data_IF_932170522735
#
_entry.id   IF_932170522735
#
_cell.length_a   1.000
_cell.length_b   1.000
_cell.length_c   1.000
_cell.angle_alpha   90.00
_cell.angle_beta   90.00
_cell.angle_gamma   90.00
#
_symmetry.space_group_name_H-M   'P 1'
#
loop_
_entity.id
_entity.type
_entity.pdbx_description
1 polymer ?
#
# COMPACT_ATOMS: atom_id res chain seq x y z
N UNK A 1 -3.47 7.03 -4.06
CA UNK A 1 -3.64 7.12 -3.32
C UNK A 1 -4.23 8.61 -3.47
N UNK A 2 -4.06 9.45 -4.02
CA UNK A 2 -4.86 10.43 -4.39
C UNK A 2 -6.50 10.12 -4.56
N UNK A 3 -6.62 9.37 -5.30
CA UNK A 3 -7.69 8.69 -6.18
C UNK A 3 -8.53 7.27 -4.90
N UNK A 4 -7.87 7.23 -4.31
CA UNK A 4 -8.47 6.53 -2.77
C UNK A 4 -9.12 7.56 -2.28
N UNK A 5 -8.58 8.24 -1.55
CA UNK A 5 -9.30 9.20 -0.75
C UNK A 5 -10.05 10.12 -1.64
N UNK A 6 -10.26 10.54 -2.87
CA UNK A 6 -10.74 10.85 -3.80
C UNK A 6 -12.43 9.78 -4.09
N UNK A 7 -12.16 8.91 -4.18
CA UNK A 7 -13.65 7.63 -4.20
C UNK A 7 -13.88 7.47 -2.78
N UNK A 8 -13.23 6.79 -1.44
CA UNK A 8 -13.92 6.92 -0.67
C UNK A 8 -14.74 8.47 -0.28
N UNK A 9 -14.30 9.36 0.04
CA UNK A 9 -14.52 10.36 0.37
C UNK A 9 -16.63 10.45 -0.62
N UNK A 10 -15.89 10.13 -1.92
CA UNK A 10 -17.64 10.26 -2.94
C UNK A 10 -18.49 8.93 -2.38
N UNK A 11 -17.58 8.16 -2.04
CA UNK A 11 -18.74 7.30 -0.96
C UNK A 11 -19.31 7.48 0.19
N UNK A 12 -18.54 8.27 0.75
CA UNK A 12 -19.28 8.84 2.30
C UNK A 12 -20.31 9.68 1.91
N UNK A 13 -19.89 10.82 0.62
CA UNK A 13 -21.16 11.60 0.47
C UNK A 13 -22.16 11.18 -0.38
N UNK A 14 -22.38 10.07 -1.08
CA UNK A 14 -23.08 9.35 -1.93
C UNK A 14 -24.01 8.59 -0.54
N UNK A 15 -23.37 8.05 0.29
CA UNK A 15 -24.42 7.64 1.59
C UNK A 15 -25.06 8.31 2.19
N UNK A 16 -24.52 9.72 2.02
CA UNK A 16 -25.66 11.14 3.10
C UNK A 16 -26.96 10.42 2.03
N UNK A 17 -26.50 10.90 0.68
CA UNK A 17 -27.25 11.07 -0.50
C UNK A 17 -28.56 9.91 -0.39
N UNK A 18 -28.36 8.97 0.11
CA UNK A 18 -28.92 7.59 -0.32
C UNK A 18 -29.68 8.24 0.95
N UNK A 19 -29.01 8.14 2.40
CA UNK A 19 -30.14 8.38 3.47
C UNK A 19 -31.10 9.21 3.69
N UNK A 20 -31.07 10.30 2.60
CA UNK A 20 -32.07 11.49 2.75
C UNK A 20 -32.72 10.87 1.40
N UNK A 21 -32.50 10.44 0.65
CA UNK A 21 -33.67 10.17 -0.26
C UNK A 21 -34.25 9.15 0.38
N UNK A 22 -33.96 7.94 1.25
CA UNK A 22 -34.80 6.49 1.71
C UNK A 22 -35.59 7.36 2.70
N UNK A 23 -35.70 8.45 3.42
CA UNK A 23 -36.66 9.08 4.16
C UNK A 23 -36.85 10.33 4.29
N UNK A 24 -38.27 10.90 4.53
CA UNK A 24 -39.11 11.96 5.07
C UNK A 24 -37.99 12.76 5.93
N UNK A 25 -37.72 11.94 7.18
CA UNK A 25 -37.63 11.76 8.99
C UNK A 25 -35.66 12.55 8.74
N UNK A 26 -35.76 13.64 8.35
CA UNK A 26 -34.48 14.07 8.59
C UNK A 26 -33.76 14.44 10.76
N UNK A 27 -32.83 13.50 10.72
CA UNK A 27 -31.99 13.33 11.35
C UNK A 27 -31.07 14.14 11.03
N UNK A 28 -30.30 14.65 12.33
CA UNK A 28 -28.90 15.47 12.32
C UNK A 28 -27.54 14.02 12.22
N UNK A 29 -28.16 12.98 12.33
CA UNK A 29 -27.44 11.55 12.27
C UNK A 29 -27.13 11.48 10.65
N UNK A 30 -28.20 11.93 9.80
CA UNK A 30 -27.83 11.30 8.33
C UNK A 30 -26.53 12.26 7.58
N UNK A 31 -26.02 13.52 8.25
CA UNK A 31 -25.42 14.37 7.96
C UNK A 31 -24.23 13.77 8.31
N UNK A 32 -23.61 12.99 9.50
CA UNK A 32 -22.39 12.88 9.88
C UNK A 32 -21.02 12.15 9.07
N UNK A 33 -21.94 11.17 8.01
CA UNK A 33 -21.03 10.75 6.84
C UNK A 33 -20.63 11.64 5.92
N UNK A 34 -21.16 12.69 5.63
CA UNK A 34 -21.05 14.01 4.16
C UNK A 34 -19.61 14.80 5.34
N UNK A 35 -19.94 14.90 6.54
CA UNK A 35 -19.06 15.81 7.23
C UNK A 35 -17.53 15.27 7.35
N UNK A 36 -17.71 14.42 7.49
CA UNK A 36 -16.16 13.61 7.36
C UNK A 36 -15.79 13.33 5.90
N UNK A 37 -17.16 13.14 4.86
CA UNK A 37 -16.86 13.11 3.53
C UNK A 37 -16.12 14.41 2.76
N UNK A 38 -16.32 15.51 2.87
CA UNK A 38 -15.81 16.36 2.24
C UNK A 38 -15.23 16.47 2.77
N UNK A 39 -14.20 16.69 4.27
CA UNK A 39 -12.57 16.94 4.17
C UNK A 39 -11.73 16.18 3.90
N UNK A 40 -12.35 14.69 3.81
CA UNK A 40 -11.47 13.46 3.05
C UNK A 40 -11.43 13.58 1.57
N UNK A 41 -12.29 13.88 0.71
CA UNK A 41 -11.98 14.73 -0.57
C UNK A 41 -11.19 15.49 -0.72
N UNK A 42 -11.03 16.58 0.09
CA UNK A 42 -10.10 17.90 -0.07
C UNK A 42 -8.64 17.09 0.17
N UNK A 43 -8.98 16.56 1.09
CA UNK A 43 -7.18 16.19 1.50
C UNK A 43 -7.10 14.68 -0.16
N UNK A 44 -7.92 13.85 -0.53
CA UNK A 44 -7.71 13.34 -1.52
C UNK A 44 -7.60 14.20 -2.98
N UNK A 45 -7.93 15.44 -3.01
CA UNK A 45 -7.40 16.35 -4.42
C UNK A 45 -6.43 16.73 -3.89
N UNK A 46 -5.92 17.01 -2.36
CA UNK A 46 -4.52 17.80 -2.17
C UNK A 46 -3.72 17.31 -2.41
N UNK A 47 -3.64 16.16 -2.14
CA UNK A 47 -2.84 14.71 -2.27
C UNK A 47 -2.42 14.73 -3.42
N UNK A 48 -2.96 15.17 -4.67
CA UNK A 48 -2.74 14.87 -6.53
C UNK A 48 -1.70 15.80 -6.09
N UNK A 49 -0.82 16.77 -5.39
CA UNK A 49 0.25 17.36 -6.15
C UNK A 49 1.45 16.60 -5.33
N UNK A 50 2.14 16.15 -6.01
CA UNK A 50 3.58 15.59 -5.75
C UNK A 50 4.34 16.39 -4.57
N UNK A 51 4.20 17.82 -4.20
CA UNK A 51 5.14 18.38 -3.63
C UNK A 51 4.25 18.47 -1.98
N UNK A 52 3.07 18.21 -1.86
CA UNK A 52 2.19 17.93 -0.33
C UNK A 52 1.73 16.62 -0.21
N UNK A 53 1.71 15.69 -1.28
CA UNK A 53 1.66 14.18 -1.20
C UNK A 53 1.88 13.72 -0.28
N UNK A 54 2.24 13.48 0.70
CA UNK A 54 3.24 12.97 2.20
C UNK A 54 1.77 13.49 3.65
N UNK A 55 1.98 14.73 3.55
CA UNK A 55 1.19 15.23 4.78
C UNK A 55 -0.06 15.38 4.64
N UNK A 56 -0.65 15.52 3.35
CA UNK A 56 -2.25 15.42 2.95
C UNK A 56 -2.53 13.55 3.24
N UNK A 57 -1.90 12.87 2.89
CA UNK A 57 -2.13 11.13 3.13
C UNK A 57 -2.24 11.28 4.40
N UNK A 58 -1.53 11.95 5.41
CA UNK A 58 -1.09 11.53 6.76
C UNK A 58 -2.13 12.39 7.40
N UNK A 59 -3.02 13.41 7.60
CA UNK A 59 -3.77 14.26 7.56
C UNK A 59 -5.63 13.37 7.32
N UNK A 60 -5.61 12.71 6.36
CA UNK A 60 -6.40 12.28 5.40
C UNK A 60 -6.77 10.75 6.07
N UNK A 61 -5.92 10.43 7.00
CA UNK A 61 -5.27 9.21 7.59
C UNK A 61 -5.96 9.29 8.92
N UNK A 62 -5.33 10.26 9.65
CA UNK A 62 -5.69 10.54 10.93
C UNK A 62 -7.60 11.03 10.82
N UNK A 63 -7.92 11.79 10.02
CA UNK A 63 -9.66 12.69 9.57
C UNK A 63 -10.26 10.88 9.76
N UNK A 64 -9.77 10.02 8.70
CA UNK A 64 -10.60 8.73 8.99
C UNK A 64 -10.46 7.41 10.01
N UNK A 65 -9.65 8.13 10.53
CA UNK A 65 -9.47 6.98 11.85
C UNK A 65 -10.12 8.23 13.12
N UNK A 66 -10.48 9.32 13.56
CA UNK A 66 -11.48 10.05 13.82
C UNK A 66 -12.48 9.60 13.75
N UNK A 67 -12.67 9.27 12.48
CA UNK A 67 -14.79 9.56 11.49
C UNK A 67 -14.63 8.07 12.21
N UNK A 68 -13.88 6.98 12.06
CA UNK A 68 -13.87 5.87 12.73
C UNK A 68 -13.79 5.40 13.59
N UNK A 69 -13.77 5.80 14.84
CA UNK A 69 -13.67 5.73 16.52
C UNK A 69 -14.79 6.81 16.02
N UNK A 70 -15.16 7.79 16.48
CA UNK A 70 -16.83 8.21 16.49
C UNK A 70 -17.82 7.31 15.99
N UNK A 71 -17.87 6.76 14.82
CA UNK A 71 -18.85 5.93 14.29
C UNK A 71 -18.85 4.42 14.92
N UNK A 72 -17.50 4.36 15.68
CA UNK A 72 -17.52 2.92 16.17
C UNK A 72 -18.17 3.33 17.48
N UNK A 73 -17.88 4.22 18.33
CA UNK A 73 -18.70 4.30 19.51
C UNK A 73 -19.80 4.71 19.84
N UNK A 74 -20.55 5.36 18.30
CA UNK A 74 -21.40 5.31 18.27
C UNK A 74 -22.34 4.49 17.77
N UNK A 75 -22.02 3.67 16.93
CA UNK A 75 -22.40 1.93 16.61
C UNK A 75 -22.70 1.63 18.01
N UNK A 76 -21.56 1.01 19.08
CA UNK A 76 -21.70 0.48 20.17
C UNK A 76 -22.84 1.34 21.10
N UNK A 77 -23.23 2.35 21.24
CA UNK A 77 -24.30 3.37 21.86
C UNK A 77 -25.89 2.80 21.80
N UNK A 78 -25.25 2.74 20.38
CA UNK A 78 -26.92 2.27 19.21
C UNK A 78 -27.12 0.69 19.68
N UNK A 79 -26.33 -0.33 19.39
CA UNK A 79 -26.64 -1.13 20.11
C UNK A 79 -26.67 -1.77 21.32
N UNK A 80 -26.20 -0.49 22.14
CA UNK A 80 -26.33 -1.05 24.03
C UNK A 80 -27.84 -0.81 23.93
N UNK A 81 -28.35 0.26 23.43
CA UNK A 81 -29.95 0.83 23.68
C UNK A 81 -30.61 -0.53 23.06
N UNK A 82 -30.62 -0.89 21.83
CA UNK A 82 -31.00 -1.93 21.07
C UNK A 82 -31.20 -3.02 22.19
N UNK A 83 -29.97 -3.71 22.86
CA UNK A 83 -30.33 -4.77 23.69
C UNK A 83 -31.14 -4.29 24.76
N UNK A 84 -31.37 -3.48 25.62
CA UNK A 84 -31.50 -2.55 26.72
C UNK A 84 -33.07 -2.59 26.48
N UNK A 85 -33.66 -2.83 24.72
CA UNK A 85 -35.14 -2.64 24.65
C UNK A 85 -35.53 -1.32 24.27
N UNK A 86 -34.71 -0.75 23.96
CA UNK A 86 -35.00 1.10 23.40
C UNK A 86 -35.34 0.83 21.89
N UNK A 87 -36.44 1.65 21.85
CA UNK A 87 -36.46 2.19 20.46
C UNK A 87 -35.23 2.64 19.54
N UNK A 88 -35.01 1.97 18.61
CA UNK A 88 -34.05 2.62 17.26
C UNK A 88 -34.65 2.40 16.00
N UNK A 89 -34.17 4.07 15.76
CA UNK A 89 -34.52 3.82 14.25
C UNK A 89 -33.48 3.18 13.73
N UNK A 90 -33.88 2.16 13.10
CA UNK A 90 -32.97 1.29 11.99
C UNK A 90 -32.16 2.02 10.94
N UNK A 91 -32.48 3.02 10.11
CA UNK A 91 -31.34 3.72 9.26
C UNK A 91 -30.82 4.42 9.58
N UNK A 92 -30.89 5.51 11.32
CA UNK A 92 -29.35 5.82 11.50
C UNK A 92 -28.79 4.68 12.45
N UNK A 93 -28.84 3.41 12.58
CA UNK A 93 -28.17 2.66 12.58
C UNK A 93 -26.80 1.51 11.57
N UNK A 94 -28.08 1.57 10.63
CA UNK A 94 -27.44 1.18 9.29
C UNK A 94 -26.11 2.39 8.71
N UNK A 95 -26.74 3.41 8.52
CA UNK A 95 -26.02 4.51 8.05
C UNK A 95 -24.42 4.50 9.21
N UNK A 96 -24.85 4.51 10.41
CA UNK A 96 -23.03 5.08 11.27
C UNK A 96 -22.71 3.53 11.15
N UNK A 97 -22.78 2.41 10.91
CA UNK A 97 -22.46 1.26 10.98
C UNK A 97 -21.81 0.84 9.21
N UNK A 98 -22.39 1.69 8.16
CA UNK A 98 -22.02 1.63 6.84
C UNK A 98 -21.40 2.98 6.60
N UNK A 99 -21.19 3.69 7.42
CA UNK A 99 -20.05 4.77 7.96
C UNK A 99 -18.86 3.96 8.53
N UNK A 100 -19.06 3.07 9.40
CA UNK A 100 -18.33 2.70 10.58
C UNK A 100 -16.85 1.63 9.59
N UNK A 101 -17.95 1.07 8.59
CA UNK A 101 -17.27 -0.04 7.65
C UNK A 101 -16.08 0.81 6.30
N UNK A 102 -16.83 1.66 5.29
CA UNK A 102 -16.38 2.48 4.86
C UNK A 102 -14.97 3.61 5.71
N UNK A 103 -14.85 3.91 6.80
CA UNK A 103 -13.75 4.05 7.59
C UNK A 103 -12.53 2.95 8.00
N UNK A 104 -13.54 1.86 8.42
CA UNK A 104 -12.30 1.04 8.86
C UNK A 104 -11.84 0.46 6.82
N UNK A 105 -12.35 0.41 6.47
CA UNK A 105 -11.43 -0.35 5.37
C UNK A 105 -10.37 0.89 4.44
N UNK A 106 -10.84 1.97 4.77
CA UNK A 106 -10.09 2.99 4.43
C UNK A 106 -9.19 3.40 5.09
N UNK A 107 -9.00 3.16 6.61
CA UNK A 107 -7.96 2.59 7.38
C UNK A 107 -6.94 1.82 7.17
N UNK A 108 -7.39 0.65 6.76
CA UNK A 108 -7.05 -0.89 6.78
C UNK A 108 -6.30 -0.77 5.74
N UNK A 109 -6.71 -0.05 4.48
CA UNK A 109 -6.00 -0.07 2.45
C UNK A 109 -4.33 0.96 2.66
N UNK A 110 -5.33 2.28 3.66
CA UNK A 110 -4.16 3.43 3.87
C UNK A 110 -2.90 3.04 4.71
N UNK A 111 -3.32 2.24 6.01
CA UNK A 111 -2.01 1.77 7.01
C UNK A 111 -1.46 0.24 6.08
N UNK A 112 -1.95 -0.29 5.47
CA UNK A 112 -1.53 -1.17 4.74
C UNK A 112 -0.17 -0.67 3.56
N UNK A 113 -0.62 0.22 2.86
CA UNK A 113 0.18 1.11 2.24
C UNK A 113 0.71 1.43 2.78
N UNK A 114 0.49 1.88 4.00
CA UNK A 114 1.86 2.76 4.78
C UNK A 114 2.83 1.94 4.92
N UNK A 115 2.64 0.46 5.58
CA UNK A 115 3.51 -0.01 5.93
C UNK A 115 4.42 -0.84 4.50
N UNK A 116 3.95 -0.77 3.27
CA UNK A 116 4.59 -1.23 2.56
C UNK A 116 5.84 -0.62 1.75
N UNK A 117 5.27 1.09 1.91
CA UNK A 117 6.51 2.00 1.52
C UNK A 117 7.25 2.09 2.54
N UNK A 118 7.24 1.91 3.57
CA UNK A 118 8.25 1.68 4.83
C UNK A 118 9.25 0.78 4.38
N UNK A 119 9.13 -0.51 4.20
CA UNK A 119 9.45 -1.69 4.00
C UNK A 119 10.45 -1.34 2.87
N UNK A 120 9.88 -0.96 1.23
CA UNK A 120 10.79 -0.39 0.31
C UNK A 120 11.70 0.45 0.80
N UNK A 121 11.42 1.45 1.55
CA UNK A 121 12.27 2.65 2.19
C UNK A 121 13.82 2.15 2.47
N UNK A 122 13.42 0.85 3.66
CA UNK A 122 14.30 0.46 4.60
C UNK A 122 15.12 -0.94 3.45
N UNK A 123 14.41 -1.37 2.37
CA UNK A 123 15.39 -2.60 1.34
C UNK A 123 16.29 -1.21 0.42
N UNK A 124 15.39 -0.51 -0.11
CA UNK A 124 16.57 0.67 -1.03
C UNK A 124 17.82 0.96 0.47
N UNK A 125 17.60 1.62 1.17
CA UNK A 125 18.53 2.21 1.87
C UNK A 125 19.47 0.57 2.34
N UNK A 126 19.12 -0.03 2.48
CA UNK A 126 20.22 -1.58 2.77
C UNK A 126 20.59 -1.63 1.34
N UNK A 127 20.36 -1.65 0.34
CA UNK A 127 20.94 -2.15 -0.97
C UNK A 127 21.87 -0.92 -1.04
N UNK A 128 21.57 0.14 -0.82
CA UNK A 128 22.47 1.20 -0.67
C UNK A 128 23.97 0.89 0.08
N UNK A 129 23.92 0.56 1.70
CA UNK A 129 24.16 0.46 2.37
C UNK A 129 25.38 -0.86 1.58
N UNK A 130 25.08 -1.96 1.04
CA UNK A 130 25.56 -3.18 0.69
C UNK A 130 26.31 -2.59 -0.75
N UNK A 131 25.86 -2.20 -1.33
CA UNK A 131 26.54 -1.77 -2.99
C UNK A 131 27.88 -0.42 -2.96
N UNK A 132 27.52 0.54 -1.32
CA UNK A 132 28.84 1.22 -0.88
C UNK A 132 29.58 0.52 -0.28
N UNK A 133 29.39 -0.63 0.71
CA UNK A 133 30.16 -1.75 1.46
C UNK A 133 31.31 -2.45 0.04
N UNK A 134 30.45 -3.16 -0.89
CA UNK A 134 31.07 -3.46 -2.41
C UNK A 134 32.03 -2.85 -2.68
N UNK A 135 31.73 -1.37 -2.99
CA UNK A 135 32.76 -0.14 -3.33
C UNK A 135 33.84 -0.35 -2.62
N UNK A 136 34.02 -0.39 -1.24
CA UNK A 136 34.58 0.13 0.03
C UNK A 136 35.88 -1.47 -0.11
N UNK A 137 35.37 -2.73 -0.55
CA UNK A 137 36.71 -3.54 -0.32
C UNK A 137 35.65 -4.56 -1.56
N UNK A 138 36.59 -4.21 -2.64
CA UNK A 138 36.31 -5.24 -3.61
C UNK A 138 36.59 -6.45 -3.98
N UNK A 139 37.63 -6.85 -2.87
CA UNK A 139 38.03 -8.10 -2.81
C UNK A 139 37.24 -9.02 -1.73
N UNK A 140 36.03 -8.25 -1.35
CA UNK A 140 35.54 -9.27 0.09
C UNK A 140 34.47 -10.18 -0.74
N UNK A 141 34.25 -10.34 -2.21
CA UNK A 141 33.08 -11.20 -2.63
C UNK A 141 33.96 -12.36 -3.65
N UNK A 142 34.28 -13.18 -2.80
CA UNK A 142 34.19 -14.62 -4.19
C UNK A 142 32.97 -15.12 -2.71
N UNK A 143 31.67 -15.12 -2.88
CA UNK A 143 30.87 -16.13 -2.68
C UNK A 143 31.85 -17.31 -3.49
N UNK A 144 31.71 -18.54 -2.94
CA UNK A 144 31.75 -20.13 -3.90
C UNK A 144 30.04 -19.51 -4.58
N UNK A 145 29.97 -19.26 -5.67
CA UNK A 145 28.91 -19.43 -6.78
C UNK A 145 29.43 -20.96 -7.12
N UNK A 146 28.47 -21.69 -6.21
CA UNK A 146 28.15 -23.22 -6.45
C UNK A 146 27.08 -22.88 -7.23
N UNK A 147 27.44 -22.30 -8.82
CA UNK A 147 26.00 -22.71 -10.04
C UNK A 147 25.12 -23.74 -9.44
N UNK A 148 23.71 -23.46 -9.38
CA UNK A 148 22.92 -24.83 -9.54
C UNK A 148 23.48 -24.99 -11.11
N UNK A 149 23.98 -26.57 -11.32
CA UNK A 149 24.08 -26.47 -12.87
C UNK A 149 22.59 -26.91 -13.23
N UNK A 150 21.99 -25.78 -13.37
CA UNK A 150 20.87 -25.76 -14.10
C UNK A 150 21.01 -27.06 -15.63
N UNK A 151 20.53 -27.70 -15.50
CA UNK A 151 19.96 -28.46 -16.73
C UNK A 151 19.73 -27.49 -18.38
N UNK A 152 20.34 -27.60 -18.88
CA UNK A 152 20.18 -26.61 -20.59
C UNK A 152 18.88 -27.22 -20.51
N UNK A 153 17.98 -26.19 -20.24
CA UNK A 153 16.45 -26.80 -20.97
C UNK A 153 17.02 -26.65 -22.86
N UNK A 154 16.72 -28.47 -22.90
CA UNK A 154 16.79 -28.69 -24.42
C UNK A 154 15.25 -27.94 -25.09
N UNK A 155 15.46 -26.87 -26.19
CA UNK A 155 14.18 -26.34 -26.58
C UNK A 155 14.22 -26.85 -28.38
N UNK A 156 12.94 -27.83 -28.21
CA UNK A 156 13.06 -28.62 -29.14
C UNK A 156 13.20 -28.01 -30.82
N UNK A 157 12.39 -26.27 -30.35
CA UNK A 157 11.95 -25.47 -31.80
C UNK A 157 13.35 -24.86 -32.15
N UNK A 158 14.08 -24.86 -31.91
CA UNK A 158 15.41 -24.28 -32.06
C UNK A 158 16.37 -24.91 -33.11
N UNK A 159 16.50 -24.94 -34.17
CA UNK A 159 17.70 -25.89 -34.87
C UNK A 159 19.02 -24.97 -34.82
N UNK A 160 18.98 -24.28 -33.95
CA UNK A 160 20.87 -23.52 -33.92
C UNK A 160 21.35 -23.51 -33.12
N UNK A 161 20.36 -24.64 -32.04
CA UNK A 161 21.64 -24.53 -30.74
C UNK A 161 22.52 -25.67 -30.96
N UNK A 162 24.10 -24.76 -31.00
CA UNK A 162 25.37 -25.44 -31.00
C UNK A 162 25.61 -26.06 -29.85
N UNK A 163 25.82 -27.33 -29.86
CA UNK A 163 26.18 -27.89 -28.49
C UNK A 163 27.35 -26.73 -27.57
N UNK A 164 27.31 -26.77 -26.27
CA UNK A 164 28.89 -26.39 -25.96
C UNK A 164 29.90 -26.57 -26.34
N UNK A 165 30.69 -25.64 -26.67
CA UNK A 165 32.26 -26.20 -26.94
C UNK A 165 32.34 -26.26 -25.73
N UNK A 166 33.17 -26.99 -25.07
CA UNK A 166 34.06 -27.41 -23.89
C UNK A 166 35.44 -26.73 -23.93
N UNK A 167 35.69 -25.10 -23.59
CA UNK A 167 36.55 -24.76 -23.24
C UNK A 167 37.41 -25.62 -22.76
N UNK A 168 38.39 -26.79 -22.79
CA UNK A 168 39.82 -27.12 -22.10
C UNK A 168 40.60 -26.21 -21.75
N UNK A 169 41.21 -25.77 -20.82
CA UNK A 169 42.40 -25.65 -20.14
C UNK A 169 43.03 -25.25 -20.87
N UNK A 170 44.61 -24.40 -20.59
CA UNK A 170 45.56 -24.36 -20.76
C UNK A 170 46.24 -23.69 -22.37
N UNK A 171 47.26 -23.06 -22.23
CA UNK A 171 48.34 -23.19 -21.72
C UNK A 171 48.73 -21.07 -21.82
N UNK A 172 49.66 -20.61 -20.87
CA UNK A 172 50.36 -19.37 -20.64
C UNK A 172 51.86 -19.89 -21.76
N UNK A 173 52.07 -18.37 -22.63
CA UNK A 173 53.47 -18.78 -23.13
C UNK A 173 54.52 -18.48 -22.28
N UNK A 174 55.54 -18.59 -21.89
CA UNK A 174 56.19 -18.15 -21.33
C UNK A 174 57.46 -16.91 -22.24
N UNK A 175 57.90 -15.94 -21.34
CA UNK A 175 59.85 -15.06 -21.14
C UNK A 175 60.11 -14.62 -22.35
N UNK A 176 60.60 -13.67 -22.56
CA UNK A 176 61.59 -12.92 -23.12
C UNK A 176 61.86 -11.96 -22.50
N UNK A 177 63.37 -12.15 -22.11
CA UNK A 177 63.96 -11.26 -21.21
C UNK A 177 65.31 -10.77 -22.69
N UNK A 178 65.27 -9.53 -22.76
CA UNK A 178 66.38 -9.24 -23.52
C UNK A 178 67.79 -8.43 -23.24
N UNK A 179 69.18 -9.66 -22.88
CA UNK A 179 70.56 -9.13 -23.30
C UNK A 179 70.46 -8.79 -24.37
N UNK A 180 71.08 -7.66 -24.89
CA UNK A 180 72.44 -7.27 -25.14
C UNK A 180 72.34 -5.39 -24.89
#
# INVERSE_FOLDING_TARGET
>A
MARIGIVFGLVLFGLTIAALSATTQKSYTQFLPMMFGIPLLFFGVVALNPHRRGDSVFAALILALVGMVIATVRTIVLAVSWVRGGDINSLSFQLVASMSVVCCVFVVIAGLWRRRRKAEEERVEDARRRSAALLRNPLAVNPPVADPVIPAHIDPENPYQTPAILNESSSTPPTDDPAK
#
